data_IF_978371425724
#
_entry.id   IF_978371425724
#
_cell.length_a   1.000
_cell.length_b   1.000
_cell.length_c   1.000
_cell.angle_alpha   90.00
_cell.angle_beta   90.00
_cell.angle_gamma   90.00
#
_symmetry.space_group_name_H-M   'P 1'
#
loop_
_entity.id
_entity.type
_entity.pdbx_description
1 polymer ?
#
# COMPACT_ATOMS: atom_id res chain seq x y z
N UNK A 1 4.43 5.31 -6.85
CA UNK A 1 3.36 5.68 -5.85
C UNK A 1 3.92 5.56 -4.41
N UNK A 2 3.55 4.31 -3.97
CA UNK A 2 4.39 4.20 -2.53
C UNK A 2 5.26 4.47 -1.87
N UNK A 3 6.20 4.59 -2.68
CA UNK A 3 7.90 5.24 -2.34
C UNK A 3 7.51 7.07 -2.14
N UNK A 4 6.99 7.17 -2.99
CA UNK A 4 6.54 9.13 -3.01
C UNK A 4 5.51 9.44 -2.06
N UNK A 5 4.39 8.81 -1.88
CA UNK A 5 3.36 8.71 -0.98
C UNK A 5 3.95 8.69 0.48
N UNK A 6 4.32 7.56 0.65
CA UNK A 6 5.02 7.21 2.04
C UNK A 6 5.89 8.42 2.31
N UNK A 7 6.99 8.63 1.25
CA UNK A 7 7.90 10.03 1.88
C UNK A 7 6.61 11.17 2.65
N UNK A 8 6.03 11.39 1.24
CA UNK A 8 5.12 13.04 1.72
C UNK A 8 4.22 12.65 3.17
N UNK A 9 4.11 11.32 3.35
CA UNK A 9 3.36 11.32 4.63
C UNK A 9 4.47 10.78 6.00
N UNK A 10 5.95 11.22 6.07
CA UNK A 10 6.83 11.14 6.85
C UNK A 10 7.18 9.86 7.06
N UNK A 11 6.82 8.69 6.64
CA UNK A 11 7.28 7.25 6.38
C UNK A 11 8.69 7.33 6.54
N UNK A 12 9.01 6.51 7.47
CA UNK A 12 10.58 6.24 7.39
C UNK A 12 10.75 4.74 6.17
N UNK A 13 12.39 4.56 6.30
CA UNK A 13 12.66 3.47 5.34
C UNK A 13 12.15 1.99 5.76
N UNK A 14 12.23 2.01 7.40
CA UNK A 14 11.68 0.73 7.51
C UNK A 14 10.60 1.05 7.57
N UNK A 15 9.40 1.58 7.85
CA UNK A 15 7.88 1.89 7.52
C UNK A 15 7.29 1.66 6.14
N UNK A 16 8.22 1.58 5.51
CA UNK A 16 7.44 1.58 4.01
C UNK A 16 8.10 0.37 3.41
N UNK A 17 9.85 0.09 3.60
CA UNK A 17 9.76 -1.53 3.70
C UNK A 17 9.03 -2.67 4.20
N UNK A 18 8.25 -2.30 5.58
CA UNK A 18 7.43 -3.39 6.33
C UNK A 18 6.45 -3.49 5.69
N UNK A 19 5.62 -2.30 4.42
CA UNK A 19 4.95 -2.48 3.77
C UNK A 19 5.05 -3.55 2.24
N UNK A 20 6.18 -3.74 2.11
CA UNK A 20 6.83 -4.07 0.81
C UNK A 20 7.18 -5.81 1.24
N UNK A 21 7.11 -5.85 2.40
CA UNK A 21 7.91 -7.17 3.31
C UNK A 21 6.59 -8.12 3.77
N UNK A 22 6.58 -9.52 3.43
CA UNK A 22 5.78 -10.55 4.15
C UNK A 22 6.36 -10.82 5.47
N UNK A 23 5.33 -10.96 6.26
CA UNK A 23 6.13 -11.37 7.86
C UNK A 23 6.16 -13.00 7.70
N UNK A 24 5.79 -13.34 6.67
CA UNK A 24 5.79 -14.96 7.18
C UNK A 24 5.75 -15.44 5.23
N UNK A 25 6.09 -16.58 5.09
CA UNK A 25 5.66 -17.27 3.87
C UNK A 25 4.29 -17.44 3.32
N UNK A 26 3.60 -17.10 4.25
CA UNK A 26 1.97 -17.90 4.39
C UNK A 26 1.12 -16.67 4.14
N UNK A 27 1.76 -15.18 4.93
CA UNK A 27 0.90 -14.09 5.26
C UNK A 27 0.86 -12.89 4.11
N UNK A 28 0.31 -12.52 3.68
CA UNK A 28 0.04 -11.40 2.37
C UNK A 28 1.03 -10.30 3.31
N UNK A 29 1.84 -9.23 2.03
CA UNK A 29 1.99 -8.44 2.70
C UNK A 29 0.93 -7.25 2.40
N UNK A 30 1.29 -5.90 2.93
CA UNK A 30 0.03 -4.63 2.59
C UNK A 30 0.53 -4.26 1.24
N UNK A 31 1.76 -4.77 0.54
CA UNK A 31 1.65 -4.08 -0.88
C UNK A 31 0.41 -5.57 -2.02
N UNK A 32 1.00 -6.53 -1.64
CA UNK A 32 0.34 -7.80 -2.52
C UNK A 32 -0.90 -7.34 -1.94
N UNK A 33 -2.05 -7.09 -0.71
CA UNK A 33 -3.40 -7.08 -0.52
C UNK A 33 -3.68 -5.56 -1.33
N UNK A 34 -3.29 -4.40 -1.10
CA UNK A 34 -3.38 -3.30 -2.13
C UNK A 34 -3.68 -3.80 -3.72
N UNK A 35 -2.53 -4.55 -4.29
CA UNK A 35 -2.62 -5.09 -5.82
C UNK A 35 -3.99 -6.14 -5.55
N UNK A 36 -4.24 -6.84 -5.00
CA UNK A 36 -5.47 -7.98 -5.11
C UNK A 36 -6.62 -7.12 -4.92
N UNK A 37 -6.89 -6.16 -3.98
CA UNK A 37 -8.31 -5.22 -3.49
C UNK A 37 -7.82 -4.48 -5.33
N UNK A 38 -6.95 -3.82 -5.47
CA UNK A 38 -7.09 -3.15 -6.54
C UNK A 38 -7.87 -4.11 -8.08
N UNK A 39 -6.70 -5.52 -8.42
CA UNK A 39 -7.43 -6.02 -9.12
C UNK A 39 -9.00 -6.45 -9.59
N UNK A 40 -9.32 -6.80 -8.40
CA UNK A 40 -11.15 -6.85 -8.20
C UNK A 40 -11.78 -5.65 -8.56
N UNK A 41 -11.13 -4.60 -8.77
CA UNK A 41 -12.05 -3.30 -9.53
C UNK A 41 -11.40 -2.81 -11.10
N UNK A 42 -10.08 -3.39 -11.36
CA UNK A 42 -9.92 -2.99 -12.46
C UNK A 42 -10.37 -3.44 -13.67
N UNK A 43 -10.76 -4.99 -13.69
CA UNK A 43 -11.25 -5.41 -14.32
C UNK A 43 -10.66 -5.28 -16.51
N UNK A 44 -9.29 -5.19 -16.12
CA UNK A 44 -8.36 -5.20 -17.42
C UNK A 44 -8.02 -3.84 -17.98
N UNK A 45 -8.56 -3.18 -17.16
CA UNK A 45 -8.20 -1.53 -17.51
C UNK A 45 -6.97 -0.88 -17.00
N UNK A 46 -6.03 -0.85 -17.60
CA UNK A 46 -4.55 -0.65 -16.74
C UNK A 46 -4.72 1.01 -15.85
N UNK A 47 -5.53 2.07 -16.75
CA UNK A 47 -5.87 3.01 -15.81
C UNK A 47 -6.66 3.15 -14.54
N UNK A 48 -7.88 2.29 -14.89
CA UNK A 48 -8.61 2.30 -13.73
C UNK A 48 -7.59 1.38 -12.41
N UNK A 49 -6.84 0.38 -13.29
CA UNK A 49 -6.06 -0.40 -11.96
C UNK A 49 -5.22 0.68 -11.30
N UNK A 50 -4.17 1.29 -11.90
CA UNK A 50 -3.49 2.15 -11.05
C UNK A 50 -4.33 3.11 -10.56
N UNK A 51 -5.76 3.48 -10.84
CA UNK A 51 -6.11 4.90 -9.99
C UNK A 51 -6.90 3.99 -9.10
N UNK A 52 -7.23 2.64 -8.52
CA UNK A 52 -7.58 1.92 -7.37
C UNK A 52 -6.57 1.62 -6.55
N UNK A 53 -5.20 1.31 -7.34
CA UNK A 53 -3.93 0.85 -6.34
C UNK A 53 -3.55 2.32 -5.71
N UNK A 54 -3.62 3.53 -6.61
CA UNK A 54 -3.48 4.40 -5.39
C UNK A 54 -4.32 5.13 -4.44
N UNK A 55 -5.72 4.94 -5.20
CA UNK A 55 -6.91 5.14 -4.27
C UNK A 55 -6.88 4.27 -2.41
N UNK A 56 -6.11 3.14 -2.76
CA UNK A 56 -6.03 1.87 -1.73
C UNK A 56 -4.95 2.06 -0.46
N UNK A 57 -3.77 2.80 -1.64
CA UNK A 57 -2.97 2.52 -1.32
C UNK A 57 -2.73 3.97 0.04
N UNK A 58 -3.44 5.04 -0.40
CA UNK A 58 -3.68 6.40 0.41
C UNK A 58 -4.26 6.03 1.67
N UNK A 59 -5.48 5.25 1.33
CA UNK A 59 -6.12 4.57 2.62
C UNK A 59 -5.37 3.66 3.38
N UNK A 60 -4.40 2.87 3.22
CA UNK A 60 -3.35 2.25 3.97
C UNK A 60 -1.63 2.70 4.66
N UNK A 61 -1.93 3.75 3.89
CA UNK A 61 -0.54 4.37 4.36
C UNK A 61 -0.88 5.57 5.23
N UNK A 62 -1.99 5.94 5.13
CA UNK A 62 -2.64 6.68 6.51
C UNK A 62 -2.94 6.38 7.64
N UNK A 63 -3.84 5.46 7.62
CA UNK A 63 -3.80 3.54 9.23
C UNK A 63 -2.43 4.02 9.78
N UNK A 64 -1.54 3.32 8.76
CA UNK A 64 -0.32 2.85 8.97
C UNK A 64 0.79 4.58 10.04
N UNK A 65 0.45 5.56 9.57
CA UNK A 65 0.57 6.85 10.42
C UNK A 65 0.19 6.53 11.43
N UNK A 66 -1.33 6.30 11.80
CA UNK A 66 -1.44 6.79 12.70
C UNK A 66 -1.47 5.80 13.65
N UNK A 67 -0.98 4.15 13.42
CA UNK A 67 -0.67 3.50 14.81
C UNK A 67 0.94 3.70 14.57
N UNK A 68 1.77 4.70 14.33
CA UNK A 68 3.24 5.06 14.51
C UNK A 68 3.23 6.40 15.19
N UNK A 69 2.38 6.93 15.20
CA UNK A 69 2.30 8.03 15.68
C UNK A 69 2.21 8.24 17.13
N UNK A 70 1.91 6.78 17.87
CA UNK A 70 1.48 6.79 19.06
C UNK A 70 2.59 6.51 19.82
#
# INVERSE_FOLDING_TARGET
MLLKKGVERGLTAFHIGSIMCRETLTKESAIEEIVREAAERGGGCETVFLQAVSEIMDRRLDDIKEHVSL
#
